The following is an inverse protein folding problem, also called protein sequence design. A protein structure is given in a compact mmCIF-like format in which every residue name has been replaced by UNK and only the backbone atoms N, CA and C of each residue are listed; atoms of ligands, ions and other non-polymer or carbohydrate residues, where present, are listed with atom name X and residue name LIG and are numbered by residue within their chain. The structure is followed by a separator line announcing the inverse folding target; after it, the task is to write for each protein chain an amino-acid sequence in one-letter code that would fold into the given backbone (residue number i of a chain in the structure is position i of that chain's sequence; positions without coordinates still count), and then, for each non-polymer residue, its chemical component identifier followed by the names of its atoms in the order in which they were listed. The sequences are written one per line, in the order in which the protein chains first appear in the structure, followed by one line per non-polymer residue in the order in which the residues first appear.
data_IF_586081989525
#
_entry.id   IF_586081989525
#
_cell.length_a   1.000
_cell.length_b   1.000
_cell.length_c   1.000
_cell.angle_alpha   90.00
_cell.angle_beta   90.00
_cell.angle_gamma   90.00
#
_symmetry.space_group_name_H-M   'P 1'
#
loop_
_entity.id
_entity.type
_entity.pdbx_description
1 polymer ?
#
# COMPACT_ATOMS: atom_id res chain seq x y z
N UNK A 1 26.15 -8.51 22.86
CA UNK A 1 25.29 -8.05 22.17
C UNK A 1 23.87 -9.09 21.74
N UNK A 2 22.88 -9.04 22.36
CA UNK A 2 21.88 -9.64 22.01
C UNK A 2 21.59 -9.40 20.47
N UNK A 3 21.57 -10.43 19.80
CA UNK A 3 20.59 -10.24 18.52
C UNK A 3 19.79 -9.91 18.38
N UNK A 4 19.38 -8.62 17.15
CA UNK A 4 17.69 -8.32 17.40
C UNK A 4 16.96 -8.75 16.91
N UNK A 5 15.66 -8.91 18.27
CA UNK A 5 14.84 -10.10 17.34
C UNK A 5 14.59 -9.99 16.06
N UNK A 6 14.44 -11.36 15.64
CA UNK A 6 13.72 -11.60 14.21
C UNK A 6 12.49 -11.01 13.82
N UNK A 7 11.86 -10.71 12.76
CA UNK A 7 10.58 -10.44 11.97
C UNK A 7 9.61 -11.61 12.83
N UNK A 8 8.56 -11.65 13.73
CA UNK A 8 7.52 -12.26 13.99
C UNK A 8 6.48 -12.58 13.24
N UNK A 9 6.59 -14.24 12.75
CA UNK A 9 5.42 -14.60 11.72
C UNK A 9 4.06 -13.99 12.63
N UNK A 10 3.05 -13.02 11.74
CA UNK A 10 1.77 -13.02 12.01
C UNK A 10 1.10 -13.62 10.96
N UNK A 11 0.13 -14.29 12.13
CA UNK A 11 -1.36 -14.69 12.13
C UNK A 11 -2.04 -14.03 10.49
N UNK A 12 -2.12 -14.92 9.40
CA UNK A 12 -2.96 -14.63 8.59
C UNK A 12 -4.59 -14.37 9.43
N UNK A 13 -5.15 -13.57 9.14
CA UNK A 13 -6.26 -12.73 9.90
C UNK A 13 -7.57 -13.09 8.45
N UNK A 14 -8.72 -12.98 8.58
CA UNK A 14 -9.89 -12.19 7.76
C UNK A 14 -9.70 -11.11 7.15
N UNK A 15 -9.60 -10.87 5.73
CA UNK A 15 -9.94 -9.37 5.40
C UNK A 15 -11.04 -9.23 5.84
N UNK A 16 -10.97 -7.64 6.38
CA UNK A 16 -12.27 -6.71 6.83
C UNK A 16 -13.48 -6.60 5.83
N UNK A 17 -14.33 -6.75 6.14
CA UNK A 17 -15.71 -6.63 5.73
C UNK A 17 -15.77 -5.26 5.57
N UNK A 18 -16.33 -4.65 3.91
CA UNK A 18 -16.26 -3.44 4.07
C UNK A 18 -17.91 -3.00 4.05
N UNK A 19 -18.32 -1.84 4.28
CA UNK A 19 -19.50 -1.42 4.65
C UNK A 19 -19.32 0.19 4.42
N UNK A 20 -20.36 1.10 4.41
CA UNK A 20 -20.29 2.20 3.76
C UNK A 20 -19.50 3.25 4.93
N UNK A 21 -19.63 2.97 6.47
CA UNK A 21 -18.94 3.63 7.14
C UNK A 21 -17.58 2.64 7.61
N UNK A 22 -17.20 2.07 7.12
CA UNK A 22 -15.66 1.35 7.40
C UNK A 22 -14.62 2.48 6.97
N UNK A 23 -14.42 2.19 8.03
CA UNK A 23 -12.45 3.63 8.54
C UNK A 23 -11.97 2.81 10.00
N UNK A 24 -10.99 3.74 9.85
CA UNK A 24 -9.78 3.19 10.95
C UNK A 24 -9.13 1.98 10.04
N UNK A 25 -8.20 1.16 10.96
CA UNK A 25 -7.48 -0.17 10.82
C UNK A 25 -8.29 -1.21 9.81
N UNK A 26 -8.11 -1.32 8.86
CA UNK A 26 -8.99 -2.37 7.86
C UNK A 26 -7.68 -3.29 7.26
N UNK A 27 -7.74 -4.40 7.17
CA UNK A 27 -7.02 -6.18 6.50
C UNK A 27 -7.72 -6.29 5.36
N UNK A 28 -6.94 -6.79 4.52
CA UNK A 28 -7.21 -7.24 3.27
C UNK A 28 -5.85 -8.21 2.32
N UNK A 29 -6.50 -9.01 1.86
CA UNK A 29 -5.35 -9.80 1.18
C UNK A 29 -4.22 -9.11 0.27
N UNK A 30 -2.96 -9.50 0.62
CA UNK A 30 -1.53 -8.83 -0.26
C UNK A 30 -0.50 -10.33 -0.54
N UNK A 31 0.65 -10.06 -1.05
CA UNK A 31 1.71 -10.62 -0.86
C UNK A 31 2.94 -10.25 -1.29
N UNK A 32 4.02 -10.57 -0.83
CA UNK A 32 5.39 -10.19 -0.71
C UNK A 32 6.02 -11.05 -1.61
N UNK A 33 6.25 -10.69 -2.71
CA UNK A 33 7.29 -10.64 -3.81
C UNK A 33 8.38 -10.60 -3.65
N UNK A 34 9.17 -9.69 -3.16
CA UNK A 34 10.40 -9.19 -2.34
C UNK A 34 10.89 -8.40 -3.61
N UNK A 35 11.37 -9.04 -4.98
CA UNK A 35 11.73 -8.34 -6.26
C UNK A 35 11.26 -8.87 -6.96
N UNK A 36 11.47 -8.16 -8.41
CA UNK A 36 10.90 -8.05 -9.88
C UNK A 36 10.73 -9.28 -10.78
N UNK A 37 11.56 -10.19 -10.21
CA UNK A 37 11.52 -11.71 -11.36
C UNK A 37 10.57 -12.23 -10.31
N UNK A 38 10.42 -12.57 -9.12
CA UNK A 38 8.86 -13.01 -8.48
C UNK A 38 7.94 -12.51 -9.23
N UNK A 39 8.29 -10.95 -8.56
CA UNK A 39 6.56 -10.33 -9.24
C UNK A 39 6.22 -10.51 -10.78
N UNK A 40 6.91 -10.14 -11.48
CA UNK A 40 6.78 -11.15 -12.99
C UNK A 40 6.64 -11.92 -13.54
N UNK A 41 7.67 -13.40 -13.62
CA UNK A 41 7.72 -14.25 -13.60
C UNK A 41 7.62 -15.10 -13.08
N UNK A 42 7.46 -15.36 -11.76
CA UNK A 42 7.01 -16.38 -10.38
C UNK A 42 6.16 -15.56 -9.50
N UNK A 43 5.18 -15.46 -9.68
CA UNK A 43 4.22 -15.16 -8.99
C UNK A 43 3.75 -15.84 -8.16
N UNK A 44 3.52 -17.25 -8.54
CA UNK A 44 3.31 -18.78 -7.16
C UNK A 44 4.51 -18.32 -6.37
N UNK A 45 5.47 -18.33 -6.49
CA UNK A 45 6.26 -17.88 -5.30
C UNK A 45 6.63 -16.89 -3.79
N UNK A 46 5.71 -15.97 -4.51
CA UNK A 46 5.04 -14.79 -3.30
C UNK A 46 4.52 -15.45 -2.34
N UNK A 47 5.10 -15.05 -1.36
CA UNK A 47 4.32 -15.23 -0.15
C UNK A 47 3.14 -14.70 0.18
N UNK A 48 2.09 -15.22 0.19
CA UNK A 48 0.76 -14.36 0.72
C UNK A 48 0.71 -14.33 1.79
N UNK A 49 0.29 -12.93 2.05
CA UNK A 49 0.46 -12.03 2.94
C UNK A 49 -0.75 -11.23 3.75
N UNK A 50 -1.02 -10.77 4.84
CA UNK A 50 -2.16 -9.77 4.87
C UNK A 50 -1.13 -8.38 5.12
N UNK A 51 -2.16 -7.87 3.77
CA UNK A 51 -2.54 -6.46 3.93
C UNK A 51 -2.85 -5.78 4.91
N UNK A 52 -2.20 -4.25 5.21
CA UNK A 52 -2.86 -3.26 6.18
C UNK A 52 -2.92 -2.29 6.26
N UNK A 53 -3.75 -1.43 6.58
CA UNK A 53 -3.38 0.15 6.39
C UNK A 53 -4.71 0.93 7.93
N UNK A 54 -4.71 1.82 7.73
CA UNK A 54 -5.41 2.74 8.33
C UNK A 54 -6.54 3.87 7.49
N UNK A 55 -7.52 3.47 6.99
CA UNK A 55 -8.89 4.39 6.43
C UNK A 55 -9.18 5.42 6.58
N UNK A 56 -8.85 6.40 6.11
CA UNK A 56 -9.75 7.86 6.75
C UNK A 56 -10.94 7.96 5.22
N UNK A 57 -11.64 8.23 6.02
CA UNK A 57 -13.23 8.77 5.21
C UNK A 57 -13.80 10.20 5.37
N UNK A 58 -13.88 10.77 4.45
CA UNK A 58 -14.54 12.05 3.90
C UNK A 58 -15.98 11.97 5.07
N UNK A 59 -16.19 13.18 5.85
CA UNK A 59 -17.36 13.26 6.40
C UNK A 59 -18.61 12.90 4.99
N UNK A 60 -19.56 12.12 5.66
CA UNK A 60 -20.19 12.37 4.70
C UNK A 60 -20.66 11.17 3.28
N UNK A 61 -19.57 10.45 3.01
CA UNK A 61 -18.86 10.08 2.38
C UNK A 61 -19.74 8.25 2.43
N UNK A 62 -20.62 8.15 1.01
CA UNK A 62 -21.45 7.14 1.45
C UNK A 62 -21.60 6.32 -0.41
N UNK A 63 -22.41 5.19 0.08
CA UNK A 63 -22.70 4.54 -1.45
C UNK A 63 -23.32 5.55 -2.54
N UNK A 64 -24.31 6.53 -1.76
CA UNK A 64 -24.46 7.68 -2.88
C UNK A 64 -24.00 8.88 -3.06
N UNK A 65 -23.07 8.93 -2.02
CA UNK A 65 -22.18 9.86 -2.55
C UNK A 65 -20.70 9.68 -2.51
N UNK A 66 -20.18 8.77 -3.47
CA UNK A 66 -18.92 8.21 -3.62
C UNK A 66 -17.91 9.21 -3.87
N UNK A 67 -16.59 8.70 -3.32
CA UNK A 67 -15.80 9.68 -3.33
C UNK A 67 -14.49 9.55 -3.60
N UNK A 68 -13.20 10.44 -4.48
CA UNK A 68 -12.34 9.66 -4.74
C UNK A 68 -11.41 9.48 -3.12
N UNK A 69 -10.56 8.26 -3.78
CA UNK A 69 -9.72 7.79 -2.87
C UNK A 69 -7.84 8.23 -3.55
N UNK A 70 -7.25 8.02 -2.32
CA UNK A 70 -5.92 7.91 -2.60
C UNK A 70 -5.01 6.93 -1.98
N UNK A 71 -4.17 5.95 -2.10
CA UNK A 71 -3.31 4.95 -1.71
C UNK A 71 -2.17 5.63 -1.15
N UNK A 72 -1.85 5.95 0.56
CA UNK A 72 -0.82 6.25 0.68
C UNK A 72 0.47 5.29 0.91
N UNK A 73 1.56 5.41 0.49
CA UNK A 73 2.63 4.63 0.84
C UNK A 73 4.12 5.32 1.68
N UNK A 74 4.11 4.56 2.89
CA UNK A 74 5.33 5.24 3.54
C UNK A 74 6.63 4.59 3.30
N UNK A 75 7.63 5.56 3.63
CA UNK A 75 9.02 5.68 3.28
C UNK A 75 9.43 4.30 3.64
N UNK A 76 11.01 3.88 3.94
CA UNK A 76 11.99 2.86 4.53
C UNK A 76 11.47 2.72 6.16
N UNK A 77 11.25 4.30 6.69
CA UNK A 77 11.21 4.04 8.22
C UNK A 77 9.33 4.10 8.71
N UNK A 78 8.95 3.64 7.85
CA UNK A 78 7.33 3.20 8.09
C UNK A 78 6.27 4.53 8.06
N UNK A 79 5.39 4.79 8.27
CA UNK A 79 4.74 6.14 8.54
C UNK A 79 5.16 6.95 9.79
N UNK A 80 5.80 8.23 9.63
CA UNK A 80 6.29 9.14 10.55
C UNK A 80 5.33 9.78 10.94
N UNK A 81 5.40 10.50 12.11
CA UNK A 81 4.42 11.34 12.82
C UNK A 81 5.04 12.59 11.94
N UNK A 82 3.76 13.91 11.83
CA UNK A 82 3.91 15.09 11.11
C UNK A 82 4.19 15.03 9.19
N UNK A 83 3.67 13.41 8.96
CA UNK A 83 3.72 13.22 7.28
C UNK A 83 3.10 12.60 6.70
N UNK A 84 2.58 11.30 6.78
CA UNK A 84 1.73 10.28 6.13
C UNK A 84 0.82 10.66 7.17
N UNK A 85 0.39 10.22 8.18
CA UNK A 85 -0.91 10.25 8.95
C UNK A 85 -1.78 11.79 8.63
N UNK A 86 -0.85 12.61 9.01
CA UNK A 86 -0.84 14.17 8.49
C UNK A 86 -1.81 14.21 7.49
N UNK A 87 -1.24 13.74 6.39
CA UNK A 87 -0.87 13.52 4.94
C UNK A 87 -2.55 13.03 4.20
N UNK A 88 -2.82 12.07 4.91
CA UNK A 88 -4.22 11.27 5.13
C UNK A 88 -5.34 11.50 5.51
N UNK A 89 -5.38 12.23 6.76
CA UNK A 89 -6.38 13.27 7.25
C UNK A 89 -6.43 14.73 6.72
N UNK A 90 -5.44 15.25 5.71
CA UNK A 90 -5.76 15.99 5.17
C UNK A 90 -6.60 15.77 3.95
N UNK A 91 -6.43 15.19 3.23
CA UNK A 91 -7.18 14.58 2.03
C UNK A 91 -7.96 13.93 2.64
N UNK A 92 -8.54 13.57 3.13
CA UNK A 92 -9.98 13.30 3.90
C UNK A 92 -10.94 14.56 3.97
N UNK A 93 -9.97 15.32 4.98
CA UNK A 93 -10.69 16.89 5.57
C UNK A 93 -11.11 17.76 3.86
N UNK A 94 -10.40 17.53 3.00
CA UNK A 94 -10.77 17.96 1.78
C UNK A 94 -11.49 16.74 0.60
N UNK A 95 -11.96 15.70 0.97
CA UNK A 95 -13.16 15.01 0.16
C UNK A 95 -12.44 14.25 -0.52
N UNK A 96 -11.30 13.47 -0.34
CA UNK A 96 -10.66 12.58 -0.77
C UNK A 96 -10.17 11.29 0.41
N UNK A 97 -10.62 10.08 0.32
CA UNK A 97 -10.39 9.46 0.62
C UNK A 97 -8.94 8.69 1.02
N UNK A 98 -8.60 8.07 1.99
CA UNK A 98 -7.05 8.03 2.13
C UNK A 98 -6.47 6.18 3.16
N UNK A 99 -6.22 5.22 1.84
CA UNK A 99 -5.95 4.01 3.02
C UNK A 99 -3.82 4.67 2.69
N UNK A 100 -3.65 4.99 4.59
CA UNK A 100 -2.56 4.70 4.68
C UNK A 100 -2.17 3.55 5.04
N UNK A 101 -1.32 2.88 4.19
CA UNK A 101 -0.17 1.49 4.23
C UNK A 101 0.42 1.37 4.78
N UNK A 102 0.53 -0.02 5.89
CA UNK A 102 1.54 -0.60 6.77
C UNK A 102 2.19 -1.97 5.89
N UNK A 103 3.19 -1.51 5.36
CA UNK A 103 4.22 -2.33 5.01
C UNK A 103 4.76 -3.40 5.58
N UNK A 104 5.16 -2.97 6.95
CA UNK A 104 6.23 -3.58 8.19
C UNK A 104 5.06 -4.34 9.15
N UNK A 105 4.35 -3.86 9.73
CA UNK A 105 3.55 -5.04 10.55
C UNK A 105 2.89 -6.39 9.82
N UNK A 106 2.37 -6.31 8.96
CA UNK A 106 2.06 -7.53 8.30
C UNK A 106 3.24 -8.57 8.02
N UNK A 107 3.84 -8.15 7.37
CA UNK A 107 5.59 -8.93 8.05
C UNK A 107 6.37 -8.62 9.28
N UNK A 108 5.55 -8.80 10.30
CA UNK A 108 6.41 -8.89 11.55
C UNK A 108 7.32 -7.79 12.01
N UNK A 109 7.66 -6.66 11.06
CA UNK A 109 8.72 -5.99 11.49
C UNK A 109 7.79 -4.48 12.37
N UNK A 110 8.64 -4.62 13.67
CA UNK A 110 7.94 -3.56 14.51
C UNK A 110 8.61 -2.06 14.35
N UNK A 111 8.32 -1.42 14.95
CA UNK A 111 8.89 0.14 15.03
C UNK A 111 10.35 0.86 15.42
N UNK A 112 10.28 -0.49 16.94
CA UNK A 112 11.21 -0.57 17.56
C UNK A 112 12.72 -1.22 16.79
N UNK A 113 12.30 -1.91 15.49
CA UNK A 113 13.55 -2.30 15.01
C UNK A 113 14.33 -1.61 14.40
N UNK A 114 15.95 -1.72 14.49
CA UNK A 114 16.77 -1.63 14.06
C UNK A 114 16.67 -1.04 12.17
N UNK A 115 16.65 0.18 11.81
CA UNK A 115 16.51 0.87 10.49
C UNK A 115 17.20 -0.41 9.63
N UNK A 116 18.14 -0.40 9.79
CA UNK A 116 18.54 -1.75 8.74
C UNK A 116 18.01 -3.12 8.25
N UNK A 117 17.02 -3.23 9.51
CA UNK A 117 16.57 -4.64 9.39
C UNK A 117 15.01 -4.16 8.63
N UNK A 118 14.61 -2.99 8.79
CA UNK A 118 13.38 -2.28 8.14
C UNK A 118 13.42 -2.34 6.93
N UNK A 119 14.55 -1.81 6.25
CA UNK A 119 14.99 -2.05 4.83
C UNK A 119 15.15 -3.33 4.26
N UNK A 120 15.87 -4.26 5.08
CA UNK A 120 15.69 -5.40 4.41
C UNK A 120 14.69 -6.02 4.64
N UNK A 121 13.61 -5.95 5.19
CA UNK A 121 12.51 -6.89 5.78
C UNK A 121 11.36 -6.79 4.62
N UNK A 122 11.29 -5.79 3.76
CA UNK A 122 10.62 -5.04 2.96
C UNK A 122 11.25 -4.29 1.85
N UNK A 123 10.57 -4.89 0.51
CA UNK A 123 11.12 -4.14 -0.81
C UNK A 123 10.29 -3.33 -0.85
N UNK A 124 10.82 -2.16 -2.43
CA UNK A 124 9.44 -1.12 -3.40
C UNK A 124 8.76 -2.57 -3.99
N UNK A 125 9.35 -3.64 -4.19
CA UNK A 125 8.06 -4.74 -4.81
C UNK A 125 6.97 -5.20 -3.57
N UNK A 126 7.30 -5.63 -2.78
CA UNK A 126 6.28 -5.52 -1.75
C UNK A 126 5.52 -4.22 -1.46
N UNK A 127 6.10 -3.10 -1.56
CA UNK A 127 5.28 -1.42 -1.34
C UNK A 127 4.12 -1.80 -2.41
N UNK A 128 4.69 -1.99 -3.81
CA UNK A 128 3.85 -2.19 -5.29
C UNK A 128 2.79 -3.13 -5.09
N UNK A 129 2.91 -4.76 -4.51
CA UNK A 129 2.30 -5.29 -3.98
C UNK A 129 1.27 -5.22 -3.18
N UNK A 130 1.32 -4.43 -2.06
CA UNK A 130 0.46 -3.88 -0.82
C UNK A 130 -0.43 -2.57 -1.51
N UNK A 131 0.25 -1.81 -2.25
CA UNK A 131 -0.29 -0.86 -3.53
C UNK A 131 -1.54 -1.62 -3.68
N UNK A 132 -1.33 -2.36 -4.88
CA UNK A 132 -2.62 -3.28 -5.91
C UNK A 132 -3.90 -4.20 -4.87
N UNK A 133 -2.85 -4.82 -3.88
CA UNK A 133 -4.14 -4.86 -3.02
C UNK A 133 -5.20 -3.95 -2.04
N UNK A 134 -4.47 -2.85 -1.60
CA UNK A 134 -4.84 -1.52 -1.19
C UNK A 134 -6.37 -0.89 -2.52
N UNK A 135 -5.94 -0.90 -4.00
CA UNK A 135 -6.49 -0.72 -4.86
C UNK A 135 -7.73 -1.16 -4.89
N UNK A 136 -7.37 -2.68 -4.97
CA UNK A 136 -8.42 -3.97 -5.14
C UNK A 136 -9.70 -4.12 -4.05
N UNK A 137 -9.20 -3.19 -2.92
CA UNK A 137 -9.63 -3.01 -1.65
C UNK A 137 -10.82 -2.04 -2.07
N UNK A 138 -10.29 -0.94 -1.89
CA UNK A 138 -10.80 -0.04 -1.77
C UNK A 138 -11.66 0.41 -2.93
N UNK A 139 -11.36 -0.25 -4.28
CA UNK A 139 -12.51 -0.68 -5.44
C UNK A 139 -13.93 -1.21 -5.04
N UNK A 140 -13.78 -1.80 -3.85
CA UNK A 140 -15.06 -2.51 -3.21
C UNK A 140 -15.72 -1.64 -2.20
N UNK A 141 -15.37 -0.81 -1.62
CA UNK A 141 -15.45 -0.24 -0.59
C UNK A 141 -17.11 0.89 -1.60
N UNK A 142 -17.88 0.96 -0.78
CA UNK A 142 -19.40 1.01 -1.41
C UNK A 142 -19.07 2.89 -1.46
N UNK A 143 -18.52 3.55 -0.78
CA UNK A 143 -18.62 4.95 -0.47
C UNK A 143 -17.49 5.58 -1.30
N UNK A 144 -16.69 4.35 -1.96
CA UNK A 144 -15.70 4.75 -2.71
C UNK A 144 -15.59 4.85 -4.38
N UNK A 145 -15.24 5.45 -5.42
CA UNK A 145 -15.66 5.70 -6.60
C UNK A 145 -14.13 5.41 -7.29
N UNK A 146 -14.15 3.81 -7.46
CA UNK A 146 -12.97 2.89 -8.11
C UNK A 146 -12.19 3.16 -9.38
N UNK A 147 -13.22 4.66 -9.94
CA UNK A 147 -12.54 5.18 -11.02
C UNK A 147 -11.40 6.13 -10.82
N UNK A 148 -11.78 6.55 -9.84
CA UNK A 148 -10.67 7.43 -9.28
C UNK A 148 -10.20 6.99 -7.91
N UNK A 149 -9.38 6.18 -8.33
CA UNK A 149 -8.50 6.08 -7.09
C UNK A 149 -6.65 6.07 -7.59
N UNK A 150 -6.27 7.02 -6.65
CA UNK A 150 -4.89 7.37 -7.13
C UNK A 150 -3.42 6.44 -6.22
N UNK A 151 -2.34 6.60 -5.97
CA UNK A 151 -1.39 6.11 -5.43
C UNK A 151 -0.71 7.30 -5.49
N UNK A 152 -0.01 7.52 -3.52
CA UNK A 152 0.80 8.72 -3.85
C UNK A 152 2.13 7.52 -2.43
N UNK A 153 3.01 8.20 -2.34
CA UNK A 153 4.12 7.59 -1.46
C UNK A 153 5.12 8.31 -1.55
N UNK A 154 5.90 8.45 -0.16
CA UNK A 154 7.35 9.21 0.42
C UNK A 154 8.58 7.90 0.08
N UNK A 155 9.15 8.71 -0.29
CA UNK A 155 10.88 8.28 -0.73
C UNK A 155 10.38 6.20 -0.75
N UNK A 156 10.80 5.51 -0.49
CA UNK A 156 10.73 3.69 -0.74
C UNK A 156 9.23 4.01 -1.73
N UNK A 157 8.44 4.47 -0.65
CA UNK A 157 6.60 4.35 -1.15
C UNK A 157 6.68 5.26 -2.57
N UNK A 158 7.37 6.38 -2.87
CA UNK A 158 7.75 7.10 -3.93
C UNK A 158 7.98 6.41 -5.03
N UNK A 159 9.21 5.38 -4.83
CA UNK A 159 9.39 4.35 -5.82
C UNK A 159 8.37 3.54 -6.29
N UNK A 160 7.84 2.87 -5.28
CA UNK A 160 6.43 2.08 -5.51
C UNK A 160 5.29 2.72 -6.45
N UNK A 161 5.25 3.78 -5.88
CA UNK A 161 3.78 4.89 -6.98
C UNK A 161 4.53 4.94 -8.00
N UNK A 162 5.66 5.08 -7.97
CA UNK A 162 6.11 5.40 -9.72
C UNK A 162 5.77 4.02 -10.63
N UNK A 163 6.63 3.04 -9.75
CA UNK A 163 6.96 1.72 -10.42
C UNK A 163 5.61 1.04 -10.72
N UNK A 164 4.27 1.40 -10.19
CA UNK A 164 2.78 0.98 -10.34
C UNK A 164 2.67 1.74 -11.38
N UNK A 165 3.22 2.46 -12.25
CA UNK A 165 2.68 2.65 -13.42
C UNK A 165 3.28 1.64 -14.75
N UNK A 166 4.02 0.73 -14.31
CA UNK A 166 4.15 -0.59 -15.04
C UNK A 166 2.99 -1.08 -15.87
N UNK A 167 2.48 -1.33 -16.65
CA UNK A 167 1.56 -2.09 -17.25
C UNK A 167 1.58 -3.84 -17.27
N UNK A 168 3.01 -4.02 -17.38
CA UNK A 168 3.39 -5.74 -16.61
C UNK A 168 2.78 -5.52 -15.05
N UNK A 169 3.36 -4.67 -14.27
CA UNK A 169 2.94 -4.92 -13.00
C UNK A 169 1.67 -4.98 -12.64
N UNK A 170 0.64 -4.21 -13.45
CA UNK A 170 -0.58 -3.83 -12.99
C UNK A 170 -1.05 -5.40 -13.77
N UNK A 171 -0.84 -5.97 -14.83
CA UNK A 171 -1.72 -7.27 -15.83
C UNK A 171 -1.45 -8.24 -14.73
N UNK A 172 -0.14 -7.75 -13.91
CA UNK A 172 0.35 -9.39 -12.65
C UNK A 172 -0.43 -9.41 -11.33
N UNK A 173 -0.67 -8.06 -11.25
CA UNK A 173 -1.37 -7.82 -9.58
C UNK A 173 -2.77 -7.22 -9.61
N UNK A 174 -2.98 -6.78 -10.71
CA UNK A 174 -4.43 -6.66 -10.86
C UNK A 174 -5.33 -6.33 -12.26
N UNK A 175 -5.25 -7.27 -12.67
CA UNK A 175 -5.46 -7.93 -14.13
C UNK A 175 -7.22 -7.18 -14.73
N UNK A 176 -7.86 -6.98 -13.82
CA UNK A 176 -9.46 -6.72 -13.77
C UNK A 176 -9.98 -5.41 -13.51
N UNK A 177 -9.36 -4.88 -12.63
CA UNK A 177 -9.40 -3.84 -12.16
C UNK A 177 -8.81 -3.01 -12.47
N UNK A 178 -9.90 -1.52 -12.67
CA UNK A 178 -8.95 -0.15 -13.42
C UNK A 178 -7.49 0.44 -12.87
N UNK A 179 -6.94 1.03 -13.49
CA UNK A 179 -5.69 1.53 -13.21
C UNK A 179 -5.58 2.63 -12.51
N UNK A 180 -4.49 2.66 -11.41
CA UNK A 180 -4.60 3.94 -10.55
C UNK A 180 -5.17 5.14 -11.55
N UNK A 181 -5.53 5.69 -11.13
CA UNK A 181 -5.86 7.37 -11.71
C UNK A 181 -5.13 8.36 -11.44
N UNK A 182 -4.16 8.53 -11.08
CA UNK A 182 -2.99 8.81 -11.15
C UNK A 182 -1.83 8.48 -9.88
N UNK A 183 -0.60 8.83 -10.40
CA UNK A 183 0.43 8.56 -9.34
C UNK A 183 1.34 9.75 -8.95
N UNK A 184 1.56 10.14 -7.75
CA UNK A 184 2.71 10.75 -6.91
C UNK A 184 3.86 10.24 -6.44
N UNK A 185 4.38 10.71 -6.31
CA UNK A 185 6.54 10.32 -6.05
C UNK A 185 6.85 11.38 -5.94
N UNK A 186 6.84 11.49 -4.23
CA UNK A 186 7.36 12.48 -3.21
C UNK A 186 8.78 12.01 -2.98
N UNK A 187 9.89 12.25 -3.71
CA UNK A 187 11.11 12.13 -3.45
C UNK A 187 11.96 10.94 -3.26
N UNK A 188 11.24 10.00 -4.55
CA UNK A 188 11.29 8.32 -4.18
C UNK A 188 12.53 8.34 -5.48
N UNK A 189 13.55 7.92 -4.83
CA UNK A 189 15.37 7.69 -5.87
C UNK A 189 15.31 7.34 -7.19
N UNK A 190 15.86 7.66 -7.87
CA UNK A 190 15.74 7.67 -9.22
C UNK A 190 16.61 6.46 -9.59
N UNK A 191 17.66 5.37 -8.35
CA UNK A 191 17.75 3.84 -8.99
C UNK A 191 17.06 3.25 -9.29
N UNK A 192 15.85 3.13 -8.88
CA UNK A 192 14.96 1.82 -9.32
C UNK A 192 14.47 2.26 -10.64
N UNK A 193 14.98 1.75 -11.84
CA UNK A 193 14.65 1.67 -13.31
C UNK A 193 14.19 0.52 -13.92
N UNK A 194 13.23 0.39 -14.30
CA UNK A 194 12.27 -0.40 -14.75
C UNK A 194 12.61 -0.75 -16.45
N UNK A 195 13.50 -1.30 -16.67
CA UNK A 195 14.03 -1.39 -18.00
C UNK A 195 13.05 -2.34 -18.88
N UNK A 196 12.59 -1.74 -20.01
CA UNK A 196 11.76 -2.64 -21.08
C UNK A 196 12.86 -3.45 -21.97
N UNK A 197 13.05 -4.34 -21.63
CA UNK A 197 13.30 -5.74 -22.23
C UNK A 197 12.94 -6.06 -23.94
#
# INVERSE_FOLDING_TARGET
DALPPLPKVVPMMPPTVLHDETQGEIRFKSSSPYDLDVLLNQPAKAEVTMGMGKLFLPKGASEKKRVPAMVVLPGSAGAIPGRENETAQMLADNGIAALLVDNFKPRGISEEMPYALKIMGTSEFDAVADAYAALKTLNKHPAIDGWRIGVMGFSKGGVAARMSMDARIRDKLAPFIQPFAMHVDFYGPCYAQLHSQ
#
